data_IF_856773241141
#
_entry.id   IF_856773241141
#
_cell.length_a   1.000
_cell.length_b   1.000
_cell.length_c   1.000
_cell.angle_alpha   90.00
_cell.angle_beta   90.00
_cell.angle_gamma   90.00
#
_symmetry.space_group_name_H-M   'P 1'
#
loop_
_entity.id
_entity.type
_entity.pdbx_description
1 polymer ?
#
# COMPACT_ATOMS: atom_id res chain seq x y z
N UNK A 1 -12.17 -16.78 -14.20
CA UNK A 1 -11.86 -16.50 -13.06
C UNK A 1 -13.01 -15.50 -12.61
N UNK A 2 -12.98 -15.49 -11.18
CA UNK A 2 -14.25 -14.43 -11.07
C UNK A 2 -13.38 -12.85 -10.17
N UNK A 3 -14.41 -11.84 -10.62
CA UNK A 3 -14.02 -10.62 -10.43
C UNK A 3 -15.24 -9.88 -9.62
N UNK A 4 -14.96 -8.93 -8.48
CA UNK A 4 -15.99 -7.95 -8.11
C UNK A 4 -15.62 -6.50 -9.12
N UNK A 5 -16.69 -6.03 -9.96
CA UNK A 5 -16.78 -5.01 -10.17
C UNK A 5 -18.34 -4.49 -9.85
N UNK A 6 -18.44 -2.85 -10.16
CA UNK A 6 -19.31 -2.22 -10.04
C UNK A 6 -19.55 -1.92 -11.28
N UNK A 7 -20.75 -2.54 -11.87
CA UNK A 7 -21.79 -2.58 -13.05
C UNK A 7 -23.24 -2.22 -12.79
N UNK A 8 -23.96 -1.26 -13.66
CA UNK A 8 -25.39 -0.71 -13.40
C UNK A 8 -25.52 -0.35 -12.25
N UNK A 9 -24.57 0.38 -11.46
CA UNK A 9 -24.66 1.20 -10.22
C UNK A 9 -24.98 0.22 -9.00
N UNK A 10 -24.31 -1.46 -9.66
CA UNK A 10 -24.30 -2.43 -8.64
C UNK A 10 -22.91 -2.88 -8.27
N UNK A 11 -22.75 -3.58 -7.01
CA UNK A 11 -21.34 -4.07 -7.18
C UNK A 11 -22.04 -5.36 -7.27
N UNK A 12 -21.47 -6.45 -8.67
CA UNK A 12 -21.47 -7.39 -9.89
C UNK A 12 -20.16 -8.10 -9.79
N UNK A 13 -20.72 -9.58 -9.69
CA UNK A 13 -19.65 -10.68 -9.43
C UNK A 13 -19.74 -10.69 -10.98
N UNK A 14 -18.37 -10.62 -11.39
CA UNK A 14 -18.49 -11.34 -13.24
C UNK A 14 -17.41 -12.59 -13.33
N UNK A 15 -18.27 -13.25 -14.23
CA UNK A 15 -17.55 -14.49 -14.39
C UNK A 15 -16.91 -14.52 -15.85
N UNK A 16 -15.97 -14.88 -15.81
CA UNK A 16 -15.14 -14.74 -17.19
C UNK A 16 -14.29 -15.93 -17.60
N UNK A 17 -14.07 -16.81 -18.58
CA UNK A 17 -13.82 -17.82 -19.07
C UNK A 17 -13.42 -17.99 -20.45
N UNK A 18 -12.73 -18.29 -21.18
CA UNK A 18 -12.79 -18.40 -22.15
C UNK A 18 -13.83 -19.08 -22.99
N UNK A 19 -14.33 -19.22 -24.32
CA UNK A 19 -15.32 -19.57 -24.80
C UNK A 19 -15.53 -21.21 -24.22
N UNK A 20 -15.98 -21.74 -23.96
CA UNK A 20 -16.92 -23.22 -23.49
C UNK A 20 -17.77 -23.55 -23.30
N UNK A 21 -18.76 -24.20 -24.29
CA UNK A 21 -20.31 -24.30 -23.78
C UNK A 21 -20.78 -24.68 -23.07
N UNK A 22 -19.94 -25.99 -22.26
CA UNK A 22 -20.58 -26.64 -20.98
C UNK A 22 -20.85 -25.50 -19.84
N UNK A 23 -19.30 -24.52 -19.79
CA UNK A 23 -19.47 -23.28 -18.64
C UNK A 23 -20.18 -22.54 -18.89
N UNK A 24 -20.95 -22.48 -19.91
CA UNK A 24 -21.89 -21.22 -20.54
C UNK A 24 -23.23 -21.89 -20.04
N UNK A 25 -23.45 -23.81 -20.22
CA UNK A 25 -24.68 -23.69 -19.95
C UNK A 25 -25.17 -23.94 -18.88
N UNK A 26 -23.64 -24.12 -18.31
CA UNK A 26 -23.77 -23.95 -16.41
C UNK A 26 -24.29 -22.65 -15.69
N UNK A 27 -23.77 -21.25 -16.56
CA UNK A 27 -23.70 -20.11 -15.95
C UNK A 27 -25.19 -19.53 -16.24
N UNK A 28 -25.89 -20.24 -17.17
CA UNK A 28 -27.15 -20.01 -17.68
C UNK A 28 -28.24 -20.85 -16.94
N UNK A 29 -27.78 -21.11 -15.96
CA UNK A 29 -28.84 -22.06 -14.74
C UNK A 29 -28.97 -20.85 -13.62
N UNK A 30 -28.19 -20.03 -13.55
CA UNK A 30 -27.92 -19.50 -12.56
C UNK A 30 -29.15 -18.26 -12.59
N UNK A 31 -29.67 -18.30 -11.33
CA UNK A 31 -30.98 -17.41 -11.49
C UNK A 31 -30.45 -15.96 -11.28
N UNK A 32 -30.70 -14.55 -11.89
CA UNK A 32 -30.15 -13.58 -12.26
C UNK A 32 -28.66 -13.32 -12.92
N UNK A 33 -27.90 -13.96 -13.19
CA UNK A 33 -26.86 -14.23 -14.51
C UNK A 33 -27.31 -13.66 -15.42
N UNK A 34 -26.40 -12.42 -16.12
CA UNK A 34 -26.76 -12.00 -17.31
C UNK A 34 -25.69 -11.46 -18.20
N UNK A 35 -25.57 -11.86 -19.32
CA UNK A 35 -24.15 -11.38 -20.27
C UNK A 35 -24.12 -10.32 -20.53
N UNK A 36 -22.90 -9.40 -20.45
CA UNK A 36 -22.34 -8.14 -20.74
C UNK A 36 -21.96 -8.09 -21.95
N UNK A 37 -22.48 -7.57 -23.47
CA UNK A 37 -21.29 -7.54 -24.42
C UNK A 37 -20.24 -6.39 -23.86
N UNK A 38 -20.72 -5.40 -23.08
CA UNK A 38 -19.52 -4.09 -22.89
C UNK A 38 -18.33 -4.65 -22.00
N UNK A 39 -18.55 -5.88 -21.07
CA UNK A 39 -17.96 -6.32 -20.28
C UNK A 39 -16.58 -7.85 -20.72
N UNK A 40 -17.52 -8.04 -21.75
CA UNK A 40 -17.20 -9.46 -22.41
C UNK A 40 -17.45 -10.62 -21.05
N UNK A 41 -18.53 -10.49 -20.31
CA UNK A 41 -18.61 -11.80 -19.19
C UNK A 41 -19.96 -11.70 -18.64
N UNK A 42 -20.38 -12.68 -18.61
CA UNK A 42 -21.34 -12.98 -17.61
C UNK A 42 -21.39 -12.60 -16.38
N UNK A 43 -22.37 -11.84 -15.66
CA UNK A 43 -22.35 -11.14 -14.10
C UNK A 43 -23.84 -11.22 -13.95
N UNK A 44 -23.73 -11.32 -12.16
CA UNK A 44 -24.63 -11.45 -11.55
C UNK A 44 -24.83 -10.40 -10.13
N UNK A 45 -25.81 -10.36 -9.39
CA UNK A 45 -25.63 -9.41 -7.94
C UNK A 45 -24.44 -9.93 -7.50
N UNK A 46 -23.19 -9.32 -6.83
CA UNK A 46 -22.41 -10.20 -5.98
C UNK A 46 -22.73 -9.91 -4.49
N UNK A 47 -23.09 -11.56 -4.18
CA UNK A 47 -24.00 -11.60 -2.24
C UNK A 47 -22.71 -13.48 -2.16
N UNK A 48 -22.49 -12.58 -0.75
CA UNK A 48 -22.18 -14.08 -0.65
C UNK A 48 -22.79 -15.34 -1.04
N UNK A 49 -24.02 -15.53 -1.21
CA UNK A 49 -25.08 -16.51 -1.37
C UNK A 49 -24.65 -17.11 -3.18
N UNK A 50 -24.79 -16.01 -3.76
CA UNK A 50 -24.16 -16.43 -5.06
C UNK A 50 -22.92 -16.44 -5.30
N UNK A 51 -21.86 -15.75 -4.62
CA UNK A 51 -20.77 -16.74 -4.76
C UNK A 51 -20.37 -17.75 -4.71
N UNK A 52 -21.25 -18.41 -3.11
CA UNK A 52 -20.98 -19.91 -2.55
C UNK A 52 -21.69 -20.33 -3.85
N UNK A 53 -22.85 -20.15 -4.30
CA UNK A 53 -23.22 -21.00 -5.41
C UNK A 53 -22.73 -20.97 -6.75
N UNK A 54 -21.74 -20.01 -7.03
CA UNK A 54 -21.32 -19.58 -8.34
C UNK A 54 -19.90 -20.99 -7.75
N UNK A 55 -19.06 -20.71 -7.06
CA UNK A 55 -18.12 -21.62 -6.58
C UNK A 55 -18.49 -23.35 -6.27
N UNK A 56 -19.83 -23.51 -5.56
CA UNK A 56 -20.06 -24.91 -5.77
C UNK A 56 -20.42 -25.61 -7.12
N UNK A 57 -21.05 -24.53 -7.83
CA UNK A 57 -21.73 -24.90 -9.48
C UNK A 57 -20.20 -25.36 -10.22
N UNK A 58 -18.88 -24.70 -9.90
CA UNK A 58 -17.75 -25.11 -10.40
C UNK A 58 -16.79 -26.13 -10.14
N UNK A 59 -16.95 -26.32 -8.86
CA UNK A 59 -15.85 -27.32 -7.90
C UNK A 59 -15.67 -28.65 -9.04
N UNK A 60 -16.54 -28.94 -9.88
CA UNK A 60 -16.10 -30.41 -10.41
C UNK A 60 -15.96 -30.35 -11.51
N UNK A 61 -15.89 -28.89 -12.14
CA UNK A 61 -15.45 -28.76 -13.86
C UNK A 61 -14.68 -27.81 -14.06
N UNK A 62 -14.18 -27.01 -13.14
CA UNK A 62 -13.11 -26.38 -13.36
C UNK A 62 -12.44 -25.41 -11.74
N UNK A 63 -10.77 -25.33 -12.24
CA UNK A 63 -10.52 -24.31 -10.94
C UNK A 63 -11.18 -22.84 -11.04
N UNK A 64 -11.71 -22.64 -10.38
CA UNK A 64 -12.24 -21.55 -9.83
C UNK A 64 -10.93 -20.47 -9.24
N UNK A 65 -10.72 -19.01 -9.87
CA UNK A 65 -9.71 -18.71 -9.54
C UNK A 65 -10.43 -17.21 -8.79
N UNK A 66 -10.25 -16.68 -7.73
CA UNK A 66 -11.19 -16.06 -7.00
C UNK A 66 -9.87 -14.68 -6.64
N UNK A 67 -9.29 -14.90 -6.69
CA UNK A 67 -8.11 -14.08 -6.77
C UNK A 67 -8.65 -12.45 -6.55
N UNK A 68 -8.77 -12.39 -8.00
CA UNK A 68 -10.08 -10.59 -7.68
C UNK A 68 -11.12 -10.71 -7.08
N UNK A 69 -11.66 -11.25 -6.74
CA UNK A 69 -12.82 -11.05 -5.57
C UNK A 69 -12.48 -10.80 -4.66
N UNK A 70 -12.50 -9.31 -4.16
CA UNK A 70 -12.50 -8.38 -2.70
C UNK A 70 -12.75 -8.87 -2.18
N UNK A 71 -12.27 -9.90 -0.58
CA UNK A 71 -12.36 -10.69 0.46
C UNK A 71 -12.84 -9.64 1.39
N UNK A 72 -13.15 -8.48 0.86
CA UNK A 72 -13.90 -7.56 1.69
C UNK A 72 -14.97 -7.31 1.26
N UNK A 73 -16.12 -8.55 2.15
CA UNK A 73 -17.33 -7.88 2.18
C UNK A 73 -17.19 -6.91 3.41
N UNK A 74 -17.43 -5.82 3.29
CA UNK A 74 -17.18 -4.55 4.32
C UNK A 74 -18.20 -5.55 5.47
N UNK A 75 -17.41 -5.69 7.09
CA UNK A 75 -17.59 -6.65 8.04
C UNK A 75 -18.62 -5.53 8.74
N UNK A 76 -19.73 -5.45 8.80
CA UNK A 76 -20.36 -4.97 9.53
C UNK A 76 -20.61 -4.82 11.03
N UNK A 77 -19.89 -4.34 11.83
CA UNK A 77 -19.56 -4.33 13.35
C UNK A 77 -20.74 -3.57 13.31
N UNK A 78 -21.23 -4.73 14.73
CA UNK A 78 -22.84 -4.47 15.64
C UNK A 78 -22.34 -4.09 17.27
N UNK A 79 -21.79 -3.17 16.79
CA UNK A 79 -21.68 -2.13 18.07
C UNK A 79 -22.01 -1.50 18.86
N UNK A 80 -22.52 -2.07 19.80
CA UNK A 80 -23.52 -0.95 21.09
C UNK A 80 -23.31 0.40 20.96
N UNK A 81 -24.19 1.38 21.38
CA UNK A 81 -23.89 2.34 21.49
C UNK A 81 -22.68 3.01 22.81
N UNK A 82 -22.75 2.50 23.63
CA UNK A 82 -21.62 2.30 24.65
C UNK A 82 -20.47 2.12 24.23
N UNK A 83 -20.22 0.89 23.53
CA UNK A 83 -18.80 0.70 22.79
C UNK A 83 -18.81 1.53 21.75
N UNK A 84 -19.70 2.28 21.15
CA UNK A 84 -19.00 3.19 19.81
C UNK A 84 -18.87 5.06 20.83
N UNK A 85 -19.08 4.92 22.04
CA UNK A 85 -18.58 6.07 22.71
C UNK A 85 -17.40 5.97 22.91
N UNK A 86 -16.95 4.70 23.63
CA UNK A 86 -15.81 4.58 23.89
C UNK A 86 -14.83 4.50 22.89
N UNK A 87 -14.93 3.70 21.43
CA UNK A 87 -14.20 3.96 20.90
C UNK A 87 -13.64 5.37 19.96
N UNK A 88 -14.56 6.26 20.32
CA UNK A 88 -14.85 7.52 19.90
C UNK A 88 -13.82 8.38 21.14
N UNK A 89 -13.93 7.99 22.56
CA UNK A 89 -13.09 8.58 23.15
C UNK A 89 -11.45 7.90 22.83
N UNK A 90 -11.80 6.65 23.01
CA UNK A 90 -10.27 6.31 22.66
C UNK A 90 -9.73 6.93 21.10
N UNK A 91 -10.10 7.27 20.31
CA UNK A 91 -9.80 8.02 18.82
C UNK A 91 -9.65 9.42 19.42
N UNK A 92 -9.95 10.05 20.18
CA UNK A 92 -10.22 11.31 20.80
C UNK A 92 -8.53 11.26 21.64
N UNK A 93 -8.40 10.52 22.54
CA UNK A 93 -7.06 9.92 23.19
C UNK A 93 -5.95 10.04 22.29
N UNK A 94 -5.95 9.06 21.52
CA UNK A 94 -4.93 9.59 20.24
C UNK A 94 -4.68 10.15 19.60
N UNK A 95 -5.80 11.26 19.63
CA UNK A 95 -5.92 12.43 18.79
C UNK A 95 -4.66 13.28 19.58
N UNK A 96 -5.22 13.65 21.16
CA UNK A 96 -4.37 14.19 22.33
C UNK A 96 -2.95 13.78 21.91
N UNK A 97 -2.82 13.01 21.97
CA UNK A 97 -1.57 12.12 21.73
C UNK A 97 -0.31 12.36 20.93
N UNK A 98 -1.26 13.16 19.75
CA UNK A 98 -0.78 13.55 19.08
C UNK A 98 0.15 12.58 17.99
N UNK A 99 -0.48 11.26 17.63
CA UNK A 99 -0.54 10.53 16.50
C UNK A 99 -1.07 10.90 15.38
N UNK A 100 -0.29 10.36 14.48
CA UNK A 100 -0.73 10.47 13.12
C UNK A 100 -2.32 9.94 12.49
N UNK A 101 -2.82 10.76 11.61
CA UNK A 101 -4.30 10.39 11.48
C UNK A 101 -4.41 8.81 11.15
N UNK A 102 -3.56 8.63 10.28
CA UNK A 102 -3.09 6.95 9.61
C UNK A 102 -3.34 6.22 10.97
N UNK A 103 -2.44 6.44 11.89
CA UNK A 103 -1.74 5.75 13.24
C UNK A 103 -3.17 5.28 13.92
N UNK A 104 -4.16 6.71 13.89
CA UNK A 104 -5.30 6.53 14.57
C UNK A 104 -6.45 6.07 13.92
N UNK A 105 -6.57 6.10 12.56
CA UNK A 105 -7.71 5.17 12.03
C UNK A 105 -7.37 3.74 12.14
N UNK A 106 -6.16 3.33 12.35
CA UNK A 106 -5.47 1.85 11.86
C UNK A 106 -6.14 1.25 13.32
N UNK A 107 -5.21 2.03 14.50
CA UNK A 107 -5.25 1.78 15.90
C UNK A 107 -7.08 1.56 16.10
N UNK A 108 -7.87 2.77 15.65
CA UNK A 108 -9.08 2.37 16.26
C UNK A 108 -10.03 1.06 15.28
N UNK A 109 -9.36 0.90 14.17
CA UNK A 109 -10.12 0.21 13.30
C UNK A 109 -10.24 -1.35 13.82
N UNK A 110 -8.73 -1.66 14.36
CA UNK A 110 -8.27 -2.80 14.96
C UNK A 110 -9.10 -2.79 16.75
N UNK A 111 -8.83 -2.31 17.27
CA UNK A 111 -9.58 -1.86 18.81
C UNK A 111 -11.34 -2.46 18.16
N UNK A 112 -11.92 -1.72 17.01
CA UNK A 112 -13.08 -1.95 17.43
C UNK A 112 -13.51 -3.25 16.56
N UNK A 113 -12.44 -4.11 15.61
CA UNK A 113 -12.67 -5.68 15.15
C UNK A 113 -12.44 -6.50 16.62
N UNK A 114 -12.05 -5.74 17.60
CA UNK A 114 -11.38 -6.66 18.51
C UNK A 114 -13.40 -6.29 19.77
N UNK A 115 -12.93 -5.09 19.93
CA UNK A 115 -14.16 -5.23 20.67
C UNK A 115 -15.71 -5.86 20.22
N UNK A 116 -15.58 -5.61 19.07
CA UNK A 116 -17.14 -6.21 17.99
C UNK A 116 -16.80 -7.84 17.97
N UNK A 117 -15.48 -8.16 17.87
CA UNK A 117 -15.49 -10.16 18.16
C UNK A 117 -15.65 -10.52 19.25
N UNK A 118 -15.57 -9.67 21.04
CA UNK A 118 -15.72 -9.91 22.01
C UNK A 118 -17.04 -9.02 22.63
N UNK A 119 -18.27 -9.11 21.53
CA UNK A 119 -19.21 -8.09 22.20
C UNK A 119 -20.10 -8.60 23.46
N UNK A 120 -20.15 -10.40 23.84
CA UNK A 120 -20.73 -10.54 24.83
C UNK A 120 -19.65 -10.67 26.03
N UNK A 121 -18.86 -10.21 25.60
CA UNK A 121 -17.63 -10.22 26.59
C UNK A 121 -17.80 -8.72 27.64
N UNK A 122 -17.78 -8.43 29.27
CA UNK A 122 -17.71 -7.19 29.56
C UNK A 122 -16.54 -6.66 29.27
N UNK A 123 -15.69 -5.32 29.50
CA UNK A 123 -14.44 -4.96 29.05
C UNK A 123 -13.53 -5.19 30.24
N UNK A 124 -14.18 -5.61 31.60
CA UNK A 124 -13.40 -5.78 32.69
C UNK A 124 -12.73 -7.40 32.43
N UNK A 125 -13.01 -7.89 31.77
CA UNK A 125 -13.05 -9.69 31.81
C UNK A 125 -12.30 -9.55 30.68
N UNK A 126 -12.12 -8.75 29.70
CA UNK A 126 -11.14 -9.23 28.51
C UNK A 126 -9.61 -9.39 28.72
N UNK A 127 -8.88 -10.29 28.50
CA UNK A 127 -7.89 -10.85 29.41
C UNK A 127 -7.08 -10.91 28.02
N UNK A 128 -5.55 -11.81 28.50
CA UNK A 128 -4.43 -12.11 26.91
C UNK A 128 -5.07 -13.43 26.45
N UNK A 129 -5.70 -14.21 26.70
CA UNK A 129 -6.45 -15.24 26.27
C UNK A 129 -7.34 -14.49 25.31
N UNK A 130 -8.02 -14.06 25.52
CA UNK A 130 -9.26 -13.18 24.37
C UNK A 130 -8.25 -12.40 23.40
N UNK A 131 -7.17 -12.06 23.62
CA UNK A 131 -6.42 -11.29 22.53
C UNK A 131 -5.83 -12.32 21.46
N UNK A 132 -5.31 -13.67 22.46
CA UNK A 132 -4.96 -14.90 21.40
C UNK A 132 -6.05 -15.32 20.17
N UNK A 133 -7.40 -15.53 21.13
CA UNK A 133 -8.46 -16.68 20.74
C UNK A 133 -8.61 -15.04 19.31
N UNK A 134 -8.72 -13.83 19.42
CA UNK A 134 -8.93 -12.86 18.48
C UNK A 134 -7.91 -13.04 17.24
N UNK A 135 -6.45 -13.24 17.70
CA UNK A 135 -5.90 -13.65 16.71
C UNK A 135 -5.55 -15.04 16.26
N UNK A 136 -6.48 -16.39 16.60
CA UNK A 136 -6.34 -17.30 16.23
C UNK A 136 -7.65 -16.92 14.89
N UNK A 137 -8.66 -16.63 16.14
CA UNK A 137 -9.87 -16.86 14.72
C UNK A 137 -10.37 -15.66 13.50
N UNK A 138 -9.64 -14.40 14.09
CA UNK A 138 -9.95 -13.37 13.07
C UNK A 138 -8.40 -13.51 12.32
N UNK A 139 -7.27 -13.10 12.57
CA UNK A 139 -5.62 -12.98 11.99
C UNK A 139 -5.84 -13.80 11.13
N UNK A 140 -6.12 -15.07 11.25
CA UNK A 140 -5.99 -16.26 10.81
C UNK A 140 -6.95 -16.64 9.63
N UNK A 141 -7.99 -16.53 9.64
CA UNK A 141 -9.39 -16.92 8.79
C UNK A 141 -9.32 -15.43 7.62
N UNK A 142 -8.91 -14.16 8.26
CA UNK A 142 -8.57 -13.03 7.50
C UNK A 142 -7.56 -13.22 6.49
N UNK A 143 -6.47 -13.43 7.16
CA UNK A 143 -4.91 -13.96 6.35
C UNK A 143 -4.17 -12.54 6.26
N UNK A 144 -4.80 -11.96 8.05
CA UNK A 144 -3.57 -10.84 7.93
C UNK A 144 -1.93 -10.94 8.15
N UNK A 145 -1.07 -9.99 7.48
CA UNK A 145 -0.15 -9.99 7.47
C UNK A 145 0.70 -10.01 9.14
N UNK A 146 1.72 -10.71 9.00
CA UNK A 146 2.92 -10.65 10.25
C UNK A 146 2.37 -8.75 10.73
N UNK A 147 2.75 -7.78 9.77
CA UNK A 147 2.70 -6.50 9.75
C UNK A 147 1.48 -5.70 10.49
N UNK A 148 0.00 -6.36 10.01
CA UNK A 148 -0.71 -5.87 10.63
C UNK A 148 -1.56 -6.67 12.03
N UNK A 149 -1.06 -7.74 12.30
CA UNK A 149 -0.93 -8.09 13.55
C UNK A 149 0.11 -7.42 14.51
N UNK A 150 1.04 -6.76 14.23
CA UNK A 150 2.29 -5.76 14.97
C UNK A 150 1.69 -4.87 14.85
N UNK A 151 0.76 -4.24 14.14
CA UNK A 151 0.20 -3.07 14.35
C UNK A 151 -1.28 -3.39 15.40
N UNK A 152 -1.73 -4.36 15.07
CA UNK A 152 -3.25 -4.71 16.06
C UNK A 152 -2.49 -4.75 18.10
N UNK A 153 -1.54 -5.55 17.71
CA UNK A 153 -0.61 -5.34 19.29
C UNK A 153 -0.24 -4.23 19.71
N UNK A 154 0.35 -3.34 18.50
CA UNK A 154 0.84 -2.02 19.02
C UNK A 154 -0.59 -1.14 19.37
N UNK A 155 -1.80 -1.32 18.83
CA UNK A 155 -2.90 -0.42 19.27
C UNK A 155 -3.35 -1.08 20.64
N UNK A 156 -2.91 -2.31 20.88
CA UNK A 156 -3.99 -3.09 21.91
C UNK A 156 -3.31 -2.54 22.96
N UNK A 157 -1.69 -2.68 23.05
CA UNK A 157 -0.95 -1.75 24.34
C UNK A 157 -1.22 -0.05 24.69
N UNK A 158 -1.64 0.52 23.22
CA UNK A 158 -2.06 2.10 23.86
C UNK A 158 -3.73 1.40 24.59
N UNK A 159 -4.47 1.01 24.15
CA UNK A 159 -5.63 0.85 24.18
C UNK A 159 -5.68 0.09 26.02
N UNK A 160 -4.88 -0.54 26.52
CA UNK A 160 -4.59 -0.90 27.84
C UNK A 160 -4.45 0.48 28.65
N UNK A 161 -3.52 1.26 28.27
CA UNK A 161 -3.25 2.88 28.89
C UNK A 161 -4.69 3.17 28.80
N UNK A 162 -5.30 3.28 28.04
CA UNK A 162 -6.60 4.04 27.82
C UNK A 162 -7.69 3.74 28.62
N UNK A 163 -7.81 2.08 29.17
CA UNK A 163 -8.38 1.40 29.10
C UNK A 163 -8.04 0.37 30.70
N UNK A 164 -7.63 0.74 31.47
CA UNK A 164 -6.76 -0.04 32.65
C UNK A 164 -7.33 -1.16 32.99
N UNK A 165 -8.72 -0.52 32.88
CA UNK A 165 -9.72 -1.97 33.72
C UNK A 165 -9.78 -3.42 33.04
N UNK A 166 -9.19 -3.58 32.02
CA UNK A 166 -8.88 -4.55 31.67
C UNK A 166 -7.84 -5.90 32.26
N UNK A 167 -8.67 -6.60 31.89
CA UNK A 167 -7.47 -8.25 32.45
C UNK A 167 -6.02 -8.25 31.66
N UNK A 168 -6.07 -6.88 30.93
CA UNK A 168 -4.42 -7.64 29.80
C UNK A 168 -3.79 -6.77 30.40
N UNK A 169 -2.53 -8.42 30.21
CA UNK A 169 -1.02 -7.23 30.35
C UNK A 169 -0.10 -7.06 29.37
N UNK A 170 -0.13 -5.67 29.44
CA UNK A 170 0.91 -5.35 28.60
C UNK A 170 2.26 -6.71 28.33
N UNK A 171 2.89 -6.50 29.36
CA UNK A 171 4.18 -7.41 29.25
C UNK A 171 3.86 -8.88 28.67
N UNK A 172 2.85 -9.42 28.68
CA UNK A 172 2.58 -10.67 27.77
C UNK A 172 2.41 -10.69 26.35
N UNK A 173 2.35 -9.34 25.93
CA UNK A 173 1.78 -9.21 24.67
C UNK A 173 3.28 -8.62 23.99
N UNK A 174 3.10 -10.49 23.31
CA UNK A 174 4.21 -10.07 22.18
C UNK A 174 3.75 -9.81 20.85
N UNK A 175 4.92 -8.94 20.53
CA UNK A 175 4.95 -8.94 18.07
C UNK A 175 5.10 -9.93 18.01
N UNK A 176 4.83 -10.75 16.97
CA UNK A 176 5.35 -11.67 15.51
C UNK A 176 6.87 -11.30 15.65
N UNK A 177 7.79 -11.93 15.00
CA UNK A 177 9.12 -11.27 14.34
C UNK A 177 8.85 -11.10 13.31
N UNK A 178 9.57 -9.80 12.63
CA UNK A 178 9.40 -9.44 11.44
C UNK A 178 10.69 -10.15 10.18
N UNK A 179 9.88 -10.48 9.06
CA UNK A 179 10.86 -11.45 8.47
C UNK A 179 11.67 -10.07 7.54
N UNK A 180 12.96 -10.22 7.55
CA UNK A 180 13.81 -9.36 6.97
C UNK A 180 13.69 -9.44 5.47
N UNK A 181 12.74 -9.14 4.50
CA UNK A 181 12.71 -9.49 2.85
C UNK A 181 13.44 -7.77 2.76
N UNK A 182 14.57 -8.19 1.29
CA UNK A 182 15.20 -7.20 1.01
C UNK A 182 14.04 -6.31 -0.17
N UNK A 183 14.65 -5.33 -0.06
CA UNK A 183 13.82 -4.39 -0.89
C UNK A 183 13.60 -4.81 -2.41
N UNK A 184 12.82 -4.69 -3.14
CA UNK A 184 12.38 -4.73 -4.96
C UNK A 184 13.13 -3.46 -4.98
N UNK A 185 14.15 -3.73 -6.02
CA UNK A 185 14.79 -2.37 -6.72
C UNK A 185 14.81 -2.62 -7.88
N UNK A 186 14.51 -1.42 -9.23
CA UNK A 186 14.53 -1.74 -10.59
C UNK A 186 15.86 -1.16 -10.85
N UNK A 187 16.42 -1.84 -11.80
CA UNK A 187 17.43 -0.68 -13.15
C UNK A 187 17.04 0.55 -13.38
N UNK A 188 18.00 1.28 -13.55
CA UNK A 188 17.87 2.28 -13.98
C UNK A 188 17.47 2.66 -15.53
N UNK A 189 17.40 1.11 -16.46
CA UNK A 189 16.41 1.38 -17.19
C UNK A 189 15.34 0.92 -17.54
N UNK A 190 14.73 0.06 -16.09
CA UNK A 190 13.91 -0.32 -16.04
C UNK A 190 13.15 1.21 -15.57
N UNK A 191 13.43 2.10 -14.89
CA UNK A 191 12.71 3.31 -14.46
C UNK A 191 13.14 4.16 -15.26
N UNK A 192 14.05 4.17 -16.24
CA UNK A 192 13.33 4.95 -17.41
C UNK A 192 12.60 4.89 -18.42
N UNK A 193 12.30 3.03 -18.74
CA UNK A 193 11.47 2.57 -19.82
C UNK A 193 9.48 2.93 -18.93
N UNK A 194 9.36 2.53 -18.01
CA UNK A 194 8.05 3.46 -16.83
C UNK A 194 8.16 5.04 -16.89
N UNK A 195 9.15 5.50 -16.90
CA UNK A 195 8.66 7.73 -17.44
C UNK A 195 8.38 7.40 -19.12
N UNK A 196 9.22 6.90 -19.71
CA UNK A 196 9.00 7.19 -21.17
C UNK A 196 7.08 6.25 -21.69
N UNK A 197 7.31 5.15 -21.16
CA UNK A 197 6.02 4.58 -21.10
C UNK A 197 4.76 5.31 -20.65
N UNK A 198 4.58 6.21 -19.67
CA UNK A 198 3.95 6.94 -18.99
C UNK A 198 3.56 8.48 -19.98
N UNK A 199 2.55 8.38 -20.38
CA UNK A 199 2.01 9.43 -21.61
C UNK A 199 1.54 10.45 -20.80
N UNK A 200 0.79 10.55 -19.84
CA UNK A 200 0.08 11.70 -19.20
C UNK A 200 1.12 12.63 -18.63
N UNK A 201 1.94 13.96 -18.88
CA UNK A 201 2.27 14.42 -18.61
C UNK A 201 2.63 14.86 -17.15
N UNK A 202 1.44 15.22 -16.63
CA UNK A 202 0.97 15.37 -15.10
C UNK A 202 1.78 13.94 -14.22
N UNK A 203 1.31 12.82 -14.76
CA UNK A 203 1.75 11.17 -14.45
C UNK A 203 3.42 11.10 -14.41
N UNK A 204 3.65 12.00 -15.94
CA UNK A 204 5.33 11.56 -15.87
C UNK A 204 6.09 11.92 -14.81
N UNK A 205 5.96 13.67 -14.98
CA UNK A 205 6.41 14.57 -13.68
C UNK A 205 6.17 14.30 -12.03
N UNK A 206 5.32 13.44 -11.74
CA UNK A 206 4.95 12.69 -10.77
C UNK A 206 6.21 11.73 -10.30
N UNK A 207 5.88 10.43 -11.59
CA UNK A 207 6.98 9.26 -11.11
C UNK A 207 8.57 9.80 -11.44
N UNK A 208 8.85 10.80 -12.21
CA UNK A 208 10.00 11.32 -12.48
C UNK A 208 10.37 12.21 -11.04
N UNK A 209 9.62 13.03 -10.23
CA UNK A 209 9.74 13.68 -9.23
C UNK A 209 10.23 12.30 -8.31
N UNK A 210 8.92 11.78 -8.25
CA UNK A 210 9.23 10.28 -6.94
C UNK A 210 10.54 9.75 -7.00
N UNK A 211 11.14 8.57 -8.52
CA UNK A 211 12.33 8.67 -8.06
C UNK A 211 13.51 9.84 -7.89
N UNK A 212 13.82 10.88 -8.92
CA UNK A 212 14.71 12.03 -8.50
C UNK A 212 14.88 12.58 -7.28
N UNK A 213 14.20 12.44 -6.67
CA UNK A 213 13.91 13.07 -5.51
C UNK A 213 14.25 12.17 -4.27
N UNK A 214 13.50 10.91 -4.47
CA UNK A 214 13.52 9.96 -3.81
C UNK A 214 12.44 10.07 -2.58
N UNK A 215 11.42 11.24 -2.89
CA UNK A 215 9.85 11.13 -2.64
C UNK A 215 9.08 10.14 -1.24
N UNK A 216 8.59 10.06 -0.69
CA UNK A 216 7.88 9.69 -0.12
C UNK A 216 6.33 10.16 -0.48
N UNK A 217 5.53 9.08 -0.80
CA UNK A 217 3.76 9.23 -1.59
C UNK A 217 3.52 10.38 -0.86
N UNK A 218 3.80 10.22 0.27
CA UNK A 218 2.48 11.70 1.42
C UNK A 218 3.43 12.68 1.28
N UNK A 219 4.21 12.51 1.01
CA UNK A 219 5.15 14.12 0.83
C UNK A 219 4.91 14.64 -1.07
N UNK A 220 4.89 13.96 -1.34
CA UNK A 220 4.35 14.31 -2.61
C UNK A 220 3.30 14.72 -3.05
N UNK A 221 2.30 14.35 -2.25
CA UNK A 221 0.67 14.93 -2.52
C UNK A 221 1.17 15.98 -1.95
N UNK A 222 1.34 15.87 -1.03
CA UNK A 222 1.93 17.53 0.04
C UNK A 222 2.63 18.53 -0.18
N UNK A 223 3.27 18.39 -1.17
CA UNK A 223 4.39 19.31 -2.05
C UNK A 223 3.09 20.72 -2.63
N UNK A 224 3.65 21.52 -2.76
CA UNK A 224 3.34 23.15 -2.86
C UNK A 224 4.15 23.67 -4.15
N UNK A 225 3.66 24.57 -4.72
CA UNK A 225 4.40 25.23 -5.89
C UNK A 225 5.98 25.60 -5.14
N UNK A 226 5.54 26.70 -4.11
CA UNK A 226 6.53 27.00 -3.32
C UNK A 226 7.32 26.42 -2.35
N UNK A 227 7.35 25.23 -2.63
CA UNK A 227 8.35 24.37 -2.40
C UNK A 227 9.43 24.37 -2.69
N UNK A 228 9.25 24.30 -4.47
CA UNK A 228 10.29 24.52 -5.42
C UNK A 228 11.20 25.45 -5.27
N UNK A 229 12.45 25.61 -5.47
CA UNK A 229 13.61 26.70 -5.66
C UNK A 229 14.18 26.36 -6.91
N UNK A 230 13.69 26.85 -7.58
CA UNK A 230 14.33 26.43 -9.57
C UNK A 230 15.33 27.00 -9.59
N UNK A 231 15.60 28.24 -9.01
CA UNK A 231 16.90 29.45 -9.14
C UNK A 231 18.38 27.93 -8.61
N UNK A 232 18.15 27.27 -7.28
CA UNK A 232 19.13 26.73 -6.80
C UNK A 232 18.63 25.55 -6.88
N UNK A 233 18.24 24.79 -7.99
CA UNK A 233 18.12 23.22 -8.21
C UNK A 233 17.13 22.44 -7.00
N UNK A 234 16.60 22.88 -6.10
CA UNK A 234 16.35 23.00 -4.60
C UNK A 234 14.92 22.19 -4.63
N UNK A 235 14.64 21.34 -3.98
CA UNK A 235 13.55 21.04 -3.07
C UNK A 235 12.99 21.15 -1.58
N UNK A 236 11.75 21.47 -0.95
CA UNK A 236 11.94 21.45 0.16
C UNK A 236 11.05 20.46 0.53
N UNK A 237 11.34 19.14 0.72
CA UNK A 237 10.47 18.39 1.41
C UNK A 237 10.10 19.03 2.67
N UNK A 238 8.96 19.67 2.86
CA UNK A 238 8.43 19.66 4.46
C UNK A 238 7.61 18.81 5.33
N UNK A 239 7.48 18.65 6.73
CA UNK A 239 6.80 18.38 7.62
C UNK A 239 7.17 16.45 7.27
N UNK A 240 8.17 15.74 6.59
CA UNK A 240 8.69 14.49 6.73
C UNK A 240 8.50 13.81 7.54
N UNK A 241 8.83 12.78 7.95
CA UNK A 241 8.49 11.40 8.81
C UNK A 241 9.41 12.46 9.65
N UNK A 242 8.72 11.95 11.17
CA UNK A 242 9.30 12.74 12.41
C UNK A 242 9.41 14.57 12.52
N UNK A 243 8.41 14.93 11.64
CA UNK A 243 8.41 16.77 11.15
C UNK A 243 9.80 17.35 10.96
N UNK A 244 10.70 16.63 10.64
CA UNK A 244 12.13 16.97 10.23
C UNK A 244 11.95 17.71 8.68
N UNK A 245 12.22 18.48 8.22
CA UNK A 245 12.29 19.61 6.90
C UNK A 245 13.66 18.72 6.29
N UNK A 246 13.66 18.68 4.60
CA UNK A 246 14.48 18.34 4.44
C UNK A 246 15.10 19.12 2.89
N UNK A 247 16.17 19.41 2.33
CA UNK A 247 16.46 19.74 0.85
C UNK A 247 16.61 19.22 -0.03
N UNK A 248 16.31 18.51 -1.00
CA UNK A 248 16.54 17.25 -2.13
C UNK A 248 17.00 18.01 -3.35
N UNK A 249 17.65 17.96 -4.17
CA UNK A 249 17.95 18.32 -5.60
C UNK A 249 17.85 17.89 -6.27
N UNK A 250 16.59 18.72 -7.13
CA UNK A 250 16.18 18.57 -8.57
C UNK A 250 17.30 18.69 -9.73
N UNK A 251 16.71 17.09 -10.24
CA UNK A 251 17.48 16.89 -11.68
C UNK A 251 17.37 17.77 -12.49
N UNK A 252 18.59 18.56 -13.28
CA UNK A 252 18.37 18.94 -14.53
C UNK A 252 17.68 18.74 -15.25
N UNK A 253 17.04 17.49 -16.22
CA UNK A 253 16.98 16.83 -16.92
C UNK A 253 14.82 16.62 -16.41
N UNK A 254 15.29 17.30 -15.02
CA UNK A 254 13.40 16.98 -14.87
C UNK A 254 12.94 18.60 -15.08
N UNK A 255 13.64 19.43 -15.42
CA UNK A 255 13.03 20.65 -15.34
C UNK A 255 12.23 21.37 -16.73
N UNK A 256 12.51 20.89 -17.93
CA UNK A 256 11.83 20.70 -18.67
C UNK A 256 10.53 20.30 -18.70
N UNK A 257 10.12 18.84 -18.45
CA UNK A 257 8.97 18.42 -17.91
C UNK A 257 8.26 18.98 -17.10
N UNK A 258 9.04 19.51 -16.10
CA UNK A 258 8.20 20.34 -15.21
C UNK A 258 7.89 21.55 -15.51
N UNK A 259 8.46 22.41 -16.85
CA UNK A 259 7.83 23.35 -17.18
C UNK A 259 6.40 23.17 -18.34
N UNK A 260 6.61 22.33 -18.66
CA UNK A 260 6.05 21.27 -19.74
C UNK A 260 4.87 21.04 -18.89
N UNK A 261 4.59 20.84 -17.58
CA UNK A 261 3.57 20.30 -17.17
C UNK A 261 2.92 21.21 -16.27
N UNK A 262 3.60 22.36 -15.78
CA UNK A 262 3.27 23.56 -15.47
C UNK A 262 2.25 24.38 -16.15
N UNK A 263 2.78 24.40 -17.57
CA UNK A 263 2.26 25.13 -18.39
C UNK A 263 0.83 24.46 -19.11
N UNK A 264 0.97 23.35 -18.99
CA UNK A 264 -0.49 22.42 -19.17
C UNK A 264 -1.72 22.66 -18.69
N UNK A 265 -0.74 21.54 -17.26
CA UNK A 265 -2.04 21.94 -16.12
C UNK A 265 -2.17 22.87 -15.09
N UNK A 266 -1.52 24.11 -15.14
CA UNK A 266 -1.17 25.45 -14.13
C UNK A 266 -2.00 25.29 -12.80
N UNK A 267 -1.31 24.27 -12.06
CA UNK A 267 -1.44 23.96 -10.64
C UNK A 267 -1.25 25.28 -9.89
N UNK A 268 -2.05 25.67 -8.96
CA UNK A 268 -2.17 26.70 -8.33
C UNK A 268 -1.49 26.90 -6.69
N UNK A 269 -1.98 25.44 -6.18
CA UNK A 269 -1.49 25.68 -4.57
C UNK A 269 -0.17 24.17 -4.54
N UNK A 270 -0.78 23.38 -5.17
CA UNK A 270 -0.01 21.92 -4.76
C UNK A 270 0.79 21.77 -6.33
N UNK A 271 1.86 21.03 -6.07
CA UNK A 271 2.63 20.68 -7.15
C UNK A 271 1.44 19.54 -8.09
N UNK A 272 0.90 18.58 -7.25
CA UNK A 272 -0.06 17.71 -7.80
C UNK A 272 -1.64 17.89 -7.50
N UNK A 273 -2.59 18.37 -8.08
CA UNK A 273 -3.60 18.69 -8.06
C UNK A 273 -4.87 17.67 -8.66
N UNK A 274 -5.78 17.42 -7.98
CA UNK A 274 -6.91 16.53 -8.45
C UNK A 274 -8.09 17.56 -9.50
N UNK A 275 -9.06 16.91 -9.56
CA UNK A 275 -9.87 17.40 -10.50
C UNK A 275 -10.74 19.07 -9.50
N UNK A 276 -10.93 18.68 -8.29
CA UNK A 276 -11.28 20.01 -7.88
C UNK A 276 -10.19 20.92 -7.63
N UNK A 277 -9.05 21.13 -7.62
CA UNK A 277 -8.17 21.62 -7.11
C UNK A 277 -7.28 21.43 -5.94
N UNK A 278 -8.05 20.47 -4.75
CA UNK A 278 -7.27 19.77 -4.05
C UNK A 278 -6.31 18.86 -4.06
N UNK A 279 -5.79 18.18 -3.32
CA UNK A 279 -4.50 17.41 -3.17
C UNK A 279 -5.07 16.13 -3.76
N UNK A 280 -3.91 15.57 -4.72
CA UNK A 280 -4.24 14.22 -5.77
C UNK A 280 -4.46 13.28 -4.66
N UNK A 281 -4.94 12.28 -5.33
CA UNK A 281 -5.31 11.00 -4.26
C UNK A 281 -3.72 10.38 -4.63
N UNK A 282 -3.01 9.67 -3.44
CA UNK A 282 -2.47 8.76 -3.58
C UNK A 282 -2.92 7.26 -3.98
N UNK A 283 -4.14 6.87 -3.84
CA UNK A 283 -4.22 5.49 -5.18
C UNK A 283 -4.70 6.06 -6.48
N UNK A 284 -4.89 7.02 -7.05
CA UNK A 284 -4.28 7.14 -8.23
C UNK A 284 -2.82 7.38 -8.53
N UNK A 285 -1.90 7.93 -7.93
CA UNK A 285 -0.40 7.45 -8.31
C UNK A 285 -0.18 5.84 -8.18
N UNK A 286 -0.57 4.35 -7.14
CA UNK A 286 -0.35 3.65 -7.46
C UNK A 286 -1.06 3.03 -8.83
N UNK A 287 -2.25 3.31 -8.65
CA UNK A 287 -3.08 2.83 -10.04
C UNK A 287 -2.23 2.78 -11.23
N UNK A 288 -2.35 4.43 -11.51
CA UNK A 288 -1.46 4.14 -13.25
C UNK A 288 -0.05 4.07 -12.67
N UNK A 289 0.82 4.14 -12.24
CA UNK A 289 1.99 3.46 -11.59
C UNK A 289 1.92 2.17 -12.44
N UNK A 290 0.83 1.22 -11.77
CA UNK A 290 1.01 -0.32 -12.09
C UNK A 290 0.68 -0.28 -13.72
N UNK A 291 0.01 0.87 -14.22
CA UNK A 291 -0.63 1.04 -15.21
C UNK A 291 0.55 1.08 -16.22
N UNK A 292 1.84 1.69 -16.15
CA UNK A 292 2.86 1.97 -16.79
C UNK A 292 3.73 1.02 -16.38
N UNK A 293 3.96 0.71 -15.30
CA UNK A 293 4.93 -0.31 -15.06
C UNK A 293 4.38 -1.84 -16.42
N UNK A 294 2.94 -2.00 -16.58
CA UNK A 294 2.79 -2.72 -17.31
C UNK A 294 3.05 -2.69 -18.71
N UNK A 295 2.79 -0.95 -19.38
CA UNK A 295 2.98 -1.10 -20.69
C UNK A 295 4.47 -0.63 -20.77
N UNK A 296 5.24 -0.78 -19.71
CA UNK A 296 7.03 -0.74 -19.80
C UNK A 296 7.15 -2.07 -19.98
N UNK A 297 6.44 -3.15 -19.78
CA UNK A 297 6.99 -4.52 -19.68
C UNK A 297 7.48 -4.87 -18.52
N UNK A 298 7.32 -4.63 -17.31
CA UNK A 298 8.02 -4.77 -16.11
C UNK A 298 6.78 -5.38 -15.48
N UNK A 299 7.37 -6.79 -14.67
CA UNK A 299 6.66 -7.75 -14.46
C UNK A 299 6.93 -7.87 -12.70
N UNK A 300 8.04 -6.98 -11.97
CA UNK A 300 8.06 -7.06 -10.82
C UNK A 300 6.92 -6.20 -10.01
N UNK A 301 6.59 -6.47 -8.78
CA UNK A 301 5.34 -5.39 -8.21
C UNK A 301 5.72 -4.21 -7.94
N UNK A 302 6.06 -3.20 -8.51
CA UNK A 302 6.38 -1.62 -7.97
C UNK A 302 5.45 -0.87 -7.78
N UNK A 303 6.11 -0.12 -6.45
CA UNK A 303 4.90 0.72 -5.68
C UNK A 303 5.78 2.11 -5.87
N UNK A 304 5.36 3.39 -5.33
CA UNK A 304 6.15 4.12 -4.97
C UNK A 304 7.26 4.55 -3.74
N UNK A 305 7.13 3.05 -3.37
CA UNK A 305 8.70 3.08 -2.26
C UNK A 305 9.37 2.33 -2.73
N UNK A 306 9.15 1.74 -3.92
CA UNK A 306 10.11 0.84 -5.21
C UNK A 306 11.04 1.69 -5.60
N UNK A 307 10.91 2.44 -6.15
CA UNK A 307 10.75 4.27 -6.93
C UNK A 307 11.91 4.35 -5.86
N UNK A 308 11.68 5.28 -4.66
CA UNK A 308 12.71 5.27 -3.67
C UNK A 308 13.57 4.68 -3.03
N UNK A 309 13.07 3.18 -3.13
CA UNK A 309 14.38 2.47 -2.96
C UNK A 309 15.47 2.16 -4.17
N UNK A 310 14.61 2.10 -5.23
CA UNK A 310 16.13 2.22 -7.16
C UNK A 310 17.10 3.64 -6.71
N UNK A 311 15.95 4.82 -6.61
CA UNK A 311 16.66 5.92 -6.11
C UNK A 311 18.19 6.15 -5.26
N UNK A 312 17.75 5.01 -3.75
CA UNK A 312 18.57 5.29 -3.07
C UNK A 312 19.81 4.10 -3.36
N UNK A 313 19.51 2.80 -3.80
CA UNK A 313 20.11 1.67 -4.75
C UNK A 313 21.19 2.73 -5.85
N UNK A 314 20.77 3.34 -6.60
CA UNK A 314 21.58 4.22 -7.59
C UNK A 314 22.48 4.72 -6.85
N UNK A 315 21.97 6.09 -6.02
CA UNK A 315 22.98 6.85 -5.22
C UNK A 315 24.57 6.29 -4.66
N UNK A 316 23.81 4.92 -3.47
CA UNK A 316 25.11 4.51 -3.10
C UNK A 316 25.69 3.69 -4.42
N UNK A 317 25.32 3.08 -5.23
CA UNK A 317 26.10 2.33 -6.57
C UNK A 317 27.47 3.47 -7.27
N UNK A 318 26.58 4.96 -7.41
CA UNK A 318 27.04 5.82 -8.19
C UNK A 318 28.20 6.51 -6.74
N UNK A 319 28.55 5.64 -5.83
CA UNK A 319 29.47 6.19 -4.70
C UNK A 319 29.21 7.03 -4.05
N UNK A 320 27.66 7.61 -3.59
CA UNK A 320 27.56 8.63 -2.79
C UNK A 320 27.68 8.04 -1.32
N UNK A 321 28.10 8.54 -0.16
CA UNK A 321 27.93 8.00 0.87
C UNK A 321 26.51 8.28 1.87
N UNK A 322 26.37 6.44 2.39
CA UNK A 322 25.35 6.17 3.38
C UNK A 322 24.50 7.67 4.22
N UNK A 323 25.44 8.26 4.66
CA UNK A 323 24.95 9.65 5.74
C UNK A 323 24.51 10.32 4.95
N UNK A 324 24.83 10.82 3.57
CA UNK A 324 23.71 11.41 2.43
C UNK A 324 23.12 11.37 1.90
N UNK A 325 22.85 10.25 1.63
CA UNK A 325 21.30 9.44 1.12
C UNK A 325 20.36 9.46 2.39
N UNK A 326 20.98 8.82 3.90
CA UNK A 326 20.45 9.33 5.18
C UNK A 326 19.46 10.40 4.88
N UNK A 327 20.45 11.65 4.94
CA UNK A 327 19.46 12.60 4.81
C UNK A 327 18.93 13.29 3.69
N UNK A 328 19.36 12.86 2.59
CA UNK A 328 18.20 12.95 1.23
C UNK A 328 17.01 12.43 1.55
N UNK A 329 16.65 11.20 2.07
CA UNK A 329 15.91 10.20 2.47
C UNK A 329 15.31 10.90 3.48
N UNK A 330 15.57 11.31 4.49
CA UNK A 330 15.09 11.73 5.90
C UNK A 330 14.70 10.55 6.80
N UNK A 331 15.75 9.85 6.62
CA UNK A 331 16.05 8.44 7.82
C UNK A 331 16.36 8.95 9.03
N UNK A 332 15.45 8.52 9.96
CA UNK A 332 15.40 9.25 11.27
C UNK A 332 16.43 8.22 12.18
N UNK A 333 16.37 7.14 11.62
CA UNK A 333 17.61 5.78 11.80
C UNK A 333 18.27 5.26 11.19
N UNK A 334 19.68 5.33 11.27
CA UNK A 334 20.24 4.66 10.31
C UNK A 334 20.20 3.30 9.20
N UNK A 335 19.37 2.33 10.80
CA UNK A 335 19.15 0.98 9.97
C UNK A 335 18.10 0.96 9.04
N UNK A 336 17.14 1.80 8.64
CA UNK A 336 16.67 2.19 7.74
C UNK A 336 17.27 2.45 6.78
N UNK A 337 18.31 3.02 6.34
CA UNK A 337 19.40 3.49 5.08
C UNK A 337 20.14 2.20 4.71
N UNK A 338 20.64 1.68 6.09
CA UNK A 338 21.82 0.14 5.98
C UNK A 338 20.86 -0.98 5.22
N UNK A 339 19.65 -0.81 4.90
CA UNK A 339 19.07 -1.97 4.04
C UNK A 339 19.61 -1.56 2.78
N UNK A 340 20.18 -0.59 1.95
CA UNK A 340 20.68 -0.28 0.45
C UNK A 340 21.58 -1.10 0.49
N UNK A 341 22.68 -1.31 1.37
CA UNK A 341 24.05 -2.06 1.72
C UNK A 341 23.85 -3.39 1.19
N UNK A 342 22.79 -3.99 1.27
CA UNK A 342 22.54 -5.55 1.23
C UNK A 342 22.13 -5.66 -0.22
N UNK A 343 21.85 -4.85 -0.79
CA UNK A 343 20.86 -4.96 -2.12
C UNK A 343 21.82 -4.31 -3.21
N UNK A 344 22.73 -3.73 -3.28
CA UNK A 344 23.94 -3.28 -3.73
C UNK A 344 24.40 -4.12 -4.94
N UNK A 345 24.29 -4.51 -5.93
CA UNK A 345 24.72 -5.25 -7.03
C UNK A 345 26.24 -4.90 -7.51
N UNK A 346 26.70 -3.87 -7.12
CA UNK A 346 28.03 -3.76 -7.68
C UNK A 346 29.55 -4.34 -7.04
N UNK A 347 29.52 -4.02 -5.93
CA UNK A 347 30.17 -5.23 -4.99
C UNK A 347 30.08 -6.40 -4.98
N UNK A 348 28.80 -7.00 -5.43
CA UNK A 348 29.20 -8.23 -5.70
C UNK A 348 29.25 -8.51 -7.15
N UNK A 349 29.30 -7.92 -7.87
CA UNK A 349 29.62 -8.40 -9.58
C UNK A 349 31.43 -8.22 -9.17
N UNK A 350 31.71 -7.03 -8.45
CA UNK A 350 33.15 -6.94 -8.49
C UNK A 350 34.12 -7.84 -7.65
N UNK A 351 33.07 -9.27 -6.82
CA UNK A 351 33.47 -9.98 -6.62
C UNK A 351 33.65 -11.15 -7.42
N UNK A 352 35.04 -11.62 -7.85
CA UNK A 352 35.63 -12.82 -8.44
C UNK A 352 34.60 -14.22 -7.45
N UNK A 353 34.28 -14.78 -8.57
CA UNK A 353 33.44 -15.99 -7.51
C UNK A 353 34.92 -17.32 -7.49
N UNK A 354 34.86 -17.76 -5.96
CA UNK A 354 36.18 -18.48 -6.13
C UNK A 354 36.22 -20.16 -7.22
N UNK A 355 34.96 -20.21 -7.61
CA UNK A 355 35.28 -21.41 -8.86
C UNK A 355 35.63 -20.83 -10.11
N UNK A 356 35.62 -19.23 -10.19
CA UNK A 356 35.63 -19.18 -11.76
C UNK A 356 37.47 -18.88 -11.60
N UNK A 357 37.71 -18.17 -9.69
CA UNK A 357 39.18 -18.27 -9.69
C UNK A 357 40.05 -19.80 -9.63
N UNK A 358 39.17 -20.56 -9.54
CA UNK A 358 39.68 -22.04 -9.32
C UNK A 358 39.66 -22.37 -11.09
N UNK A 359 39.33 -21.97 -11.76
CA UNK A 359 39.38 -22.41 -12.75
C UNK A 359 40.29 -21.66 -13.80
N UNK A 360 40.38 -20.49 -13.98
CA UNK A 360 41.87 -19.73 -14.37
C UNK A 360 43.14 -20.21 -14.17
N UNK A 361 43.33 -21.36 -12.98
CA UNK A 361 44.70 -21.59 -12.46
C UNK A 361 44.53 -23.14 -13.60
#
# INVERSE_FOLDING_TARGET
>A
FLEEKIHRKNNQLLIKFEYDETLISLVRTVNGASWSKSLKAWYLISTAENLSMILKLFKNVTKVDVSKISKKTPFKRDLTDEQKKLLNQFYLFLKGKRYSQSTIQTYTFFIADFINFHTKIPLKELSNRAVELFIETVFMERNYSVSSQRQFISALKIFTVFCPQTKIHNLSLERPKKSRILPSVLSQEEVLRIIQYTQNIKHRAILTLLYSCGLRIGELINLKLIDFHIDRKQLIVKKGKGRKDRYVSLADSFLPLLSNYYHSYKPTIYFVEGQNGGKYSAESIRSFLRKSCKKAGIRKPVTPHTLRHSYATHLLENGVDLRYIQTLLGHSKPETTMIYTHVQRKDLMEIQNPLDVALQK
#
